data_IF_291675211498
#
_entry.id   IF_291675211498
#
_cell.length_a   1.000
_cell.length_b   1.000
_cell.length_c   1.000
_cell.angle_alpha   90.00
_cell.angle_beta   90.00
_cell.angle_gamma   90.00
#
_symmetry.space_group_name_H-M   'P 1'
#
loop_
_entity.id
_entity.type
_entity.pdbx_description
1 polymer ?
#
# COMPACT_ATOMS: atom_id res chain seq x y z
N UNK A 1 -19.09 -62.53 24.70
CA UNK A 1 -19.40 -61.57 23.70
C UNK A 1 -20.49 -60.11 23.71
N UNK A 2 -19.76 -59.37 24.99
CA UNK A 2 -20.11 -58.03 24.82
C UNK A 2 -19.07 -57.27 24.31
N UNK A 3 -19.34 -56.02 23.38
CA UNK A 3 -19.10 -55.22 22.86
C UNK A 3 -18.26 -53.86 23.43
N UNK A 4 -17.18 -54.01 22.85
CA UNK A 4 -16.16 -52.90 23.48
C UNK A 4 -16.33 -51.60 22.55
N UNK A 5 -17.20 -50.40 22.61
CA UNK A 5 -17.64 -49.45 21.79
C UNK A 5 -16.13 -48.42 22.38
N UNK A 6 -15.04 -48.38 21.01
CA UNK A 6 -14.68 -47.30 21.35
C UNK A 6 -14.64 -46.38 20.46
N UNK A 7 -14.22 -45.31 21.63
CA UNK A 7 -14.79 -43.67 21.18
C UNK A 7 -13.80 -43.10 20.32
N UNK A 8 -13.60 -43.14 18.86
CA UNK A 8 -12.42 -42.59 18.01
C UNK A 8 -13.19 -40.58 18.97
N UNK A 9 -11.53 -40.10 19.64
CA UNK A 9 -11.59 -38.58 19.80
C UNK A 9 -10.47 -38.39 18.65
N UNK A 10 -11.78 -37.61 17.67
CA UNK A 10 -11.00 -37.18 16.72
C UNK A 10 -10.13 -35.87 17.18
N UNK A 11 -9.23 -35.69 17.39
CA UNK A 11 -7.99 -34.57 17.80
C UNK A 11 -7.96 -33.58 16.27
N UNK A 12 -9.06 -32.83 15.96
CA UNK A 12 -9.30 -31.63 15.36
C UNK A 12 -7.87 -30.72 15.57
N UNK A 13 -6.77 -30.70 15.57
CA UNK A 13 -5.41 -30.10 15.62
C UNK A 13 -5.94 -28.54 14.88
N UNK A 14 -6.15 -27.28 15.51
CA UNK A 14 -6.29 -26.69 14.51
C UNK A 14 -5.03 -26.11 14.07
N UNK A 15 -4.55 -25.77 12.48
CA UNK A 15 -4.15 -25.52 11.87
C UNK A 15 -3.12 -24.37 12.75
N UNK A 16 -2.24 -24.48 13.38
CA UNK A 16 -1.21 -23.68 14.17
C UNK A 16 -0.95 -22.47 12.80
N UNK A 17 -1.16 -21.53 12.36
CA UNK A 17 -0.40 -20.35 11.01
C UNK A 17 0.49 -20.23 12.37
N UNK A 18 1.73 -20.65 11.81
CA UNK A 18 3.53 -20.74 12.46
C UNK A 18 2.95 -18.86 12.34
N UNK A 19 2.97 -17.95 13.80
CA UNK A 19 3.10 -16.27 13.58
C UNK A 19 4.52 -16.45 14.19
N UNK A 20 5.29 -16.11 13.17
CA UNK A 20 6.72 -15.77 13.44
C UNK A 20 6.89 -14.45 14.87
N UNK A 21 7.44 -14.96 15.28
CA UNK A 21 7.81 -14.18 15.86
C UNK A 21 8.98 -12.63 15.41
N UNK A 22 9.08 -11.49 15.80
CA UNK A 22 9.28 -10.23 15.04
C UNK A 22 10.49 -9.90 16.21
N UNK A 23 11.62 -9.43 16.10
CA UNK A 23 12.54 -8.87 16.55
C UNK A 23 13.14 -7.95 16.20
N UNK A 24 13.04 -6.38 17.41
CA UNK A 24 13.92 -4.98 16.58
C UNK A 24 15.27 -5.76 16.80
N UNK A 25 16.05 -4.62 16.36
CA UNK A 25 17.68 -4.79 16.08
C UNK A 25 18.65 -5.34 17.06
N UNK A 26 18.38 -4.66 18.24
CA UNK A 26 18.53 -5.22 19.55
C UNK A 26 18.79 -6.66 19.86
N UNK A 27 17.78 -7.48 19.11
CA UNK A 27 17.28 -8.93 19.05
C UNK A 27 15.82 -9.02 20.41
N UNK A 28 15.63 -7.49 20.97
CA UNK A 28 14.46 -8.12 21.95
C UNK A 28 12.86 -7.99 21.04
N UNK A 29 11.83 -8.69 21.83
CA UNK A 29 10.67 -8.99 20.92
C UNK A 29 10.10 -8.01 20.53
N UNK A 30 9.11 -7.90 19.17
CA UNK A 30 8.20 -7.15 18.74
C UNK A 30 7.12 -7.54 18.46
N UNK A 31 6.32 -7.30 19.92
CA UNK A 31 5.15 -7.80 20.17
C UNK A 31 3.98 -7.57 19.21
N UNK A 32 3.98 -6.18 19.11
CA UNK A 32 2.98 -6.01 18.07
C UNK A 32 3.20 -5.95 16.60
N UNK A 33 4.33 -6.27 15.90
CA UNK A 33 5.05 -6.06 14.57
C UNK A 33 4.34 -7.51 14.43
N UNK A 34 4.16 -7.95 13.21
CA UNK A 34 3.74 -9.04 11.94
C UNK A 34 4.64 -9.08 10.45
N UNK A 35 5.11 -10.40 10.48
CA UNK A 35 5.64 -10.56 8.91
C UNK A 35 5.25 -9.89 7.76
N UNK A 36 5.82 -9.60 7.12
CA UNK A 36 5.34 -9.29 5.74
C UNK A 36 5.56 -9.89 4.56
N UNK A 37 5.91 -10.88 4.48
CA UNK A 37 6.32 -12.03 3.75
C UNK A 37 5.87 -13.51 4.56
N UNK A 38 5.80 -14.25 3.37
CA UNK A 38 6.36 -16.25 4.15
C UNK A 38 6.80 -16.33 4.21
N UNK A 39 8.32 -15.59 3.14
CA UNK A 39 9.80 -16.52 3.92
C UNK A 39 10.53 -16.34 4.71
N UNK A 40 11.37 -17.42 5.43
CA UNK A 40 11.61 -17.68 6.40
C UNK A 40 12.00 -16.28 7.43
N UNK A 41 12.96 -15.50 6.78
CA UNK A 41 13.50 -14.31 6.94
C UNK A 41 12.79 -13.17 6.39
N UNK A 42 11.74 -12.24 6.67
CA UNK A 42 11.35 -11.01 6.36
C UNK A 42 11.23 -9.91 7.17
N UNK A 43 11.02 -8.57 6.99
CA UNK A 43 10.63 -7.37 7.45
C UNK A 43 9.12 -7.78 8.22
N UNK A 44 9.61 -7.33 9.21
CA UNK A 44 8.23 -7.37 10.04
C UNK A 44 7.39 -5.09 10.26
N UNK A 45 6.16 -5.69 10.22
CA UNK A 45 5.48 -3.88 10.49
C UNK A 45 4.49 -4.02 11.86
N UNK A 46 4.22 -2.93 12.01
CA UNK A 46 3.06 -2.81 13.19
C UNK A 46 1.87 -3.47 12.54
N UNK A 47 1.19 -4.13 12.98
CA UNK A 47 0.14 -4.95 12.80
C UNK A 47 -0.87 -3.93 11.86
N UNK A 48 -0.12 -2.72 12.36
CA UNK A 48 -1.94 -1.88 11.58
C UNK A 48 -0.98 -0.78 10.25
N UNK A 49 0.29 -1.01 9.92
CA UNK A 49 1.17 -0.43 9.04
C UNK A 49 1.20 -1.43 7.90
N UNK A 50 1.52 -0.54 6.52
CA UNK A 50 1.36 -0.89 5.15
C UNK A 50 3.21 -1.61 5.30
N UNK A 51 2.89 -2.94 4.83
CA UNK A 51 3.86 -3.28 4.31
C UNK A 51 4.34 -3.17 2.91
N UNK A 52 6.01 -2.82 2.53
CA UNK A 52 6.38 -2.83 1.44
C UNK A 52 7.75 -3.71 1.02
N UNK A 53 7.59 -3.43 -0.06
CA UNK A 53 8.48 -5.14 -0.78
C UNK A 53 9.75 -4.42 -0.74
N UNK A 54 10.67 -2.94 -0.65
CA UNK A 54 12.17 -2.80 -0.34
C UNK A 54 12.44 -3.35 1.37
N UNK A 55 11.03 -3.72 2.08
CA UNK A 55 11.25 -3.65 3.16
C UNK A 55 10.85 -3.20 4.41
N UNK A 56 10.93 -1.77 3.89
CA UNK A 56 9.97 -0.71 4.55
C UNK A 56 8.59 -0.58 5.01
N UNK A 57 8.28 -0.25 6.05
CA UNK A 57 6.45 0.16 6.77
C UNK A 57 7.04 1.03 6.12
N UNK A 58 5.59 1.48 6.22
CA UNK A 58 4.56 2.68 5.96
C UNK A 58 4.04 3.24 6.91
N UNK A 59 3.75 3.61 8.06
CA UNK A 59 2.91 4.15 9.12
C UNK A 59 1.72 4.45 8.95
N UNK A 60 0.89 4.02 9.14
CA UNK A 60 -0.92 4.64 8.87
C UNK A 60 -1.60 4.87 9.99
N UNK A 61 -1.12 4.06 10.97
CA UNK A 61 -2.11 3.95 12.50
C UNK A 61 -1.45 5.06 13.44
N UNK A 62 -0.45 5.39 13.39
CA UNK A 62 0.55 6.32 14.47
C UNK A 62 1.34 7.37 13.74
N UNK A 63 1.47 8.18 14.46
CA UNK A 63 2.38 9.86 13.96
C UNK A 63 4.12 8.80 14.18
N UNK A 64 5.05 9.14 12.99
CA UNK A 64 4.85 10.27 11.83
C UNK A 64 4.26 9.84 10.86
N UNK A 65 3.61 8.67 10.68
CA UNK A 65 2.48 8.76 8.95
C UNK A 65 3.89 8.51 7.97
N UNK A 66 4.75 8.26 8.25
CA UNK A 66 6.31 8.30 7.24
C UNK A 66 6.52 6.73 7.11
N UNK A 67 7.45 6.66 5.93
CA UNK A 67 8.19 5.63 6.02
C UNK A 67 9.30 5.12 7.14
N UNK A 68 9.34 3.78 7.66
CA UNK A 68 10.24 3.55 8.85
C UNK A 68 10.65 2.04 8.75
N UNK A 69 11.69 1.53 9.21
CA UNK A 69 11.83 0.24 9.67
C UNK A 69 11.49 -0.07 10.84
N UNK A 70 10.65 -1.46 10.59
CA UNK A 70 9.51 -1.82 11.48
C UNK A 70 10.77 -3.03 12.26
N UNK A 71 10.64 -4.45 12.40
CA UNK A 71 11.38 -5.00 12.89
C UNK A 71 11.59 -6.24 12.07
N UNK A 72 12.31 -7.33 12.25
CA UNK A 72 12.61 -8.84 11.19
C UNK A 72 12.22 -9.85 12.18
N UNK A 73 11.83 -11.25 11.12
CA UNK A 73 11.86 -12.41 12.13
C UNK A 73 13.21 -12.92 12.05
N UNK A 74 14.25 -12.21 11.78
CA UNK A 74 15.74 -12.71 12.22
C UNK A 74 16.16 -11.99 13.27
N UNK A 75 16.23 -13.07 14.84
CA UNK A 75 16.72 -12.32 15.94
C UNK A 75 18.02 -12.07 16.03
N UNK A 76 18.51 -11.77 14.96
CA UNK A 76 20.26 -11.61 14.67
C UNK A 76 20.64 -10.65 13.28
N UNK A 77 19.43 -10.74 12.72
CA UNK A 77 19.63 -9.21 11.60
C UNK A 77 20.91 -9.60 11.07
N UNK A 78 21.52 -10.93 10.47
CA UNK A 78 22.06 -11.14 9.42
C UNK A 78 21.25 -11.55 8.18
N UNK A 79 20.21 -11.64 8.12
CA UNK A 79 19.71 -11.94 7.21
C UNK A 79 19.42 -10.67 5.91
N UNK A 80 19.63 -11.13 4.45
CA UNK A 80 19.21 -9.81 3.84
C UNK A 80 17.90 -9.34 3.37
N UNK A 81 17.13 -10.15 3.52
CA UNK A 81 15.33 -10.05 3.93
C UNK A 81 15.12 -9.34 5.12
N UNK A 82 16.09 -8.77 6.07
CA UNK A 82 15.96 -7.63 6.63
C UNK A 82 16.20 -6.28 6.53
N UNK A 83 15.57 -5.22 6.55
CA UNK A 83 15.89 -3.94 6.18
C UNK A 83 16.96 -3.73 6.76
N UNK A 84 18.25 -3.56 6.36
CA UNK A 84 19.44 -2.73 6.76
C UNK A 84 19.51 -0.99 6.90
N UNK A 85 18.66 -0.19 6.52
CA UNK A 85 18.24 0.59 6.65
C UNK A 85 17.59 1.62 8.18
N UNK A 86 18.62 2.46 8.80
CA UNK A 86 18.41 2.77 10.12
C UNK A 86 18.43 1.75 10.81
N UNK A 87 19.04 1.01 10.69
CA UNK A 87 18.84 -0.57 11.85
C UNK A 87 19.91 -0.15 13.27
N UNK A 88 20.95 0.96 12.78
CA UNK A 88 22.09 1.37 13.82
C UNK A 88 21.37 2.44 14.92
N UNK A 89 20.17 3.12 13.85
CA UNK A 89 19.76 4.70 14.91
C UNK A 89 19.07 4.16 15.84
N UNK A 90 17.95 3.63 15.54
CA UNK A 90 17.35 2.88 16.98
C UNK A 90 17.39 1.28 17.07
N UNK A 91 18.08 0.70 18.15
CA UNK A 91 18.17 -0.76 18.06
C UNK A 91 16.76 -1.27 18.52
N UNK A 92 16.10 -0.74 19.47
CA UNK A 92 15.08 -1.25 20.58
C UNK A 92 13.78 -1.09 20.06
N UNK A 93 13.78 -0.47 19.22
CA UNK A 93 12.32 -0.13 18.24
C UNK A 93 12.40 0.37 17.13
N UNK A 94 11.74 0.92 16.57
CA UNK A 94 11.24 1.12 14.76
C UNK A 94 12.47 2.66 14.33
N UNK A 95 12.43 2.80 13.25
CA UNK A 95 13.30 3.97 12.87
C UNK A 95 12.59 4.47 11.78
N UNK A 96 12.04 5.57 11.91
CA UNK A 96 11.53 6.80 10.96
C UNK A 96 13.00 6.85 10.16
N UNK A 97 12.58 6.69 8.55
CA UNK A 97 12.87 6.84 7.50
C UNK A 97 12.31 8.18 6.72
N UNK A 98 13.09 9.71 6.73
CA UNK A 98 12.43 10.79 5.79
C UNK A 98 13.20 11.59 4.97
N UNK A 99 12.38 11.79 4.20
CA UNK A 99 12.87 12.62 2.74
C UNK A 99 14.07 13.93 3.55
N UNK A 100 15.19 13.83 2.91
CA UNK A 100 15.55 14.96 3.60
C UNK A 100 16.13 15.91 2.65
N UNK A 101 16.63 15.70 0.94
CA UNK A 101 16.31 16.43 -0.13
C UNK A 101 16.05 15.70 -1.23
N UNK A 102 15.47 16.51 -2.18
CA UNK A 102 14.84 16.43 -3.98
C UNK A 102 15.50 16.90 -4.79
N UNK A 103 16.57 16.46 -5.41
CA UNK A 103 17.38 17.15 -6.63
C UNK A 103 17.66 16.37 -7.74
N UNK A 104 17.54 16.79 -8.87
CA UNK A 104 17.78 16.21 -10.30
C UNK A 104 17.21 15.11 -10.45
N UNK A 105 16.03 14.82 -9.92
CA UNK A 105 14.91 13.05 -9.69
C UNK A 105 15.42 12.44 -8.76
N UNK A 106 16.77 12.62 -7.84
CA UNK A 106 16.92 11.98 -7.00
C UNK A 106 16.75 12.13 -5.71
N UNK A 107 16.31 11.32 -4.71
CA UNK A 107 15.57 11.08 -3.31
C UNK A 107 16.51 10.96 -2.31
N UNK A 108 17.10 12.05 -1.74
CA UNK A 108 17.86 11.11 -0.32
C UNK A 108 16.97 11.36 0.97
N UNK A 109 17.14 10.34 1.85
CA UNK A 109 16.44 10.11 3.23
C UNK A 109 17.73 10.13 4.23
N UNK A 110 17.21 10.42 5.52
CA UNK A 110 17.52 10.22 6.66
C UNK A 110 17.37 9.61 7.48
N UNK A 111 17.62 8.74 8.46
CA UNK A 111 17.18 7.97 9.58
C UNK A 111 17.10 9.18 10.76
N UNK A 112 15.70 9.03 11.40
CA UNK A 112 14.88 10.25 12.05
C UNK A 112 14.80 11.57 11.30
N UNK A 113 14.02 12.31 12.31
CA UNK A 113 13.78 13.18 11.70
C UNK A 113 15.32 14.61 11.14
N UNK A 114 15.03 14.97 10.01
CA UNK A 114 16.44 15.65 9.94
C UNK A 114 15.99 17.21 10.57
N UNK A 115 17.14 17.86 10.91
CA UNK A 115 17.58 18.53 11.65
C UNK A 115 18.36 20.08 11.26
N UNK A 116 18.26 21.32 10.79
CA UNK A 116 19.18 22.32 10.91
C UNK A 116 20.47 22.06 11.86
N UNK A 117 21.34 22.75 10.78
CA UNK A 117 22.52 23.17 11.34
C UNK A 117 23.01 24.55 11.00
N UNK A 118 22.26 25.26 11.18
CA UNK A 118 22.13 26.75 10.88
C UNK A 118 22.31 27.00 9.54
N UNK A 119 22.82 26.60 8.58
CA UNK A 119 22.55 27.01 6.63
C UNK A 119 21.93 25.87 6.35
N UNK A 120 22.04 24.52 6.55
CA UNK A 120 21.82 23.11 6.12
C UNK A 120 21.12 22.67 6.97
N UNK A 121 19.92 21.79 5.97
CA UNK A 121 19.31 21.12 6.42
C UNK A 121 20.13 19.41 6.55
N UNK A 122 20.27 18.77 7.41
CA UNK A 122 21.11 17.53 7.89
C UNK A 122 20.43 16.55 8.20
N UNK A 123 20.88 14.94 8.45
CA UNK A 123 20.53 14.20 9.01
C UNK A 123 21.02 14.54 10.60
N UNK A 124 20.07 13.40 11.69
CA UNK A 124 20.73 13.75 13.21
C UNK A 124 21.78 13.02 12.89
N UNK A 125 22.51 13.12 14.30
CA UNK A 125 23.95 12.82 15.12
C UNK A 125 24.83 12.91 13.86
N UNK A 126 24.65 13.30 12.61
CA UNK A 126 25.68 13.50 11.84
C UNK A 126 26.12 12.28 11.05
N UNK A 127 25.23 11.53 10.80
CA UNK A 127 24.49 10.65 9.98
C UNK A 127 24.96 11.40 8.21
N UNK A 128 25.53 9.87 7.53
CA UNK A 128 24.99 10.64 6.01
C UNK A 128 23.81 10.19 5.55
N UNK A 129 23.01 10.94 4.64
CA UNK A 129 21.57 10.64 3.82
C UNK A 129 22.62 9.55 3.12
N UNK A 130 21.22 8.85 2.50
CA UNK A 130 20.67 7.84 1.55
C UNK A 130 19.78 7.34 0.56
N UNK A 131 20.04 6.64 -0.27
CA UNK A 131 18.99 6.43 -1.67
C UNK A 131 18.16 5.53 -1.01
N UNK A 132 16.91 5.35 -1.68
CA UNK A 132 15.96 3.92 -0.91
C UNK A 132 15.62 3.26 -2.17
N UNK A 133 15.39 1.93 -1.96
CA UNK A 133 14.91 1.64 -3.93
C UNK A 133 13.75 1.42 -3.61
N UNK A 134 13.12 1.23 -4.62
CA UNK A 134 12.22 1.87 -4.94
C UNK A 134 10.84 0.27 -4.62
N UNK A 135 9.92 0.58 -3.92
CA UNK A 135 9.11 -0.91 -3.42
C UNK A 135 7.69 -0.70 -4.02
N UNK A 136 6.60 -1.37 -3.76
CA UNK A 136 5.31 -0.92 -3.29
C UNK A 136 4.65 -1.78 -2.22
N UNK A 137 3.56 -1.74 -2.32
CA UNK A 137 3.05 -2.29 -1.50
C UNK A 137 2.62 -3.73 -1.33
N UNK A 138 2.52 -4.42 -0.62
CA UNK A 138 2.61 -5.76 -0.33
C UNK A 138 1.15 -5.81 0.67
N UNK A 139 -0.02 -6.51 0.01
CA UNK A 139 -0.83 -7.00 0.56
C UNK A 139 -1.19 -8.41 1.04
N UNK A 140 -2.35 -8.58 1.96
CA UNK A 140 -2.07 -10.02 2.75
C UNK A 140 -1.54 -10.41 4.23
N UNK A 141 -0.80 -9.17 4.05
CA UNK A 141 0.04 -8.99 5.54
C UNK A 141 0.33 -7.56 6.28
N UNK A 142 -0.33 -7.68 7.79
CA UNK A 142 -0.12 -6.16 8.54
C UNK A 142 -1.33 -5.58 7.97
N UNK A 143 -1.76 -4.27 7.94
CA UNK A 143 -3.22 -3.36 7.76
C UNK A 143 -3.64 -4.37 6.60
N UNK A 144 -3.11 -5.07 5.49
CA UNK A 144 -3.82 -5.24 4.27
C UNK A 144 -3.81 -7.02 4.52
N UNK A 145 -3.63 -7.86 5.52
CA UNK A 145 -3.97 -8.82 6.16
C UNK A 145 -5.14 -9.55 5.40
N UNK A 146 -6.44 -9.12 5.13
CA UNK A 146 -7.86 -9.22 4.03
C UNK A 146 -7.72 -8.88 3.30
N UNK A 147 -6.80 -8.62 2.43
CA UNK A 147 -6.91 -7.67 1.06
C UNK A 147 -5.59 -8.89 0.13
N UNK A 148 -6.42 -9.40 -1.00
CA UNK A 148 -5.54 -10.41 -1.39
C UNK A 148 -5.54 -9.77 -3.22
N UNK A 149 -5.52 -8.69 -3.70
CA UNK A 149 -5.17 -7.97 -4.83
C UNK A 149 -5.66 -7.08 -4.41
N UNK A 150 -4.27 -5.80 -4.91
CA UNK A 150 -4.83 -4.64 -5.42
C UNK A 150 -5.35 -4.24 -6.96
N UNK A 151 -6.37 -4.73 -7.22
CA UNK A 151 -7.08 -4.09 -8.20
C UNK A 151 -7.20 -2.95 -8.91
N UNK A 152 -6.60 -2.53 -9.67
CA UNK A 152 -7.44 -0.93 -10.02
C UNK A 152 -8.43 -1.02 -10.76
N UNK A 153 -9.73 -0.81 -10.07
CA UNK A 153 -10.80 -0.30 -10.73
C UNK A 153 -10.82 -0.14 -11.60
N UNK A 154 -10.21 -0.63 -13.59
CA UNK A 154 -10.13 -0.44 -14.54
C UNK A 154 -12.10 -1.43 -14.58
N UNK A 155 -12.54 -0.54 -13.72
CA UNK A 155 -14.68 0.03 -14.14
C UNK A 155 -14.30 0.10 -15.69
N UNK A 156 -13.58 -0.01 -16.97
CA UNK A 156 -14.34 -0.32 -17.92
C UNK A 156 -15.56 -0.69 -18.61
N UNK A 157 -16.73 -0.21 -17.55
CA UNK A 157 -17.90 -0.14 -17.74
C UNK A 157 -17.94 0.44 -18.42
N UNK A 158 -17.75 1.01 -19.42
CA UNK A 158 -18.42 2.22 -20.92
C UNK A 158 -20.19 1.16 -20.84
N UNK A 159 -20.82 1.22 -19.48
CA UNK A 159 -22.11 1.51 -19.86
C UNK A 159 -22.27 2.92 -20.54
N UNK A 160 -22.49 2.28 -22.16
CA UNK A 160 -23.72 3.53 -22.53
C UNK A 160 -25.12 3.53 -21.92
N UNK A 161 -24.56 3.94 -21.00
CA UNK A 161 -25.86 5.23 -20.85
C UNK A 161 -26.01 6.23 -21.44
N UNK A 162 -26.30 6.22 -22.39
CA UNK A 162 -27.04 7.12 -23.54
C UNK A 162 -28.04 7.84 -22.50
N UNK A 163 -27.67 8.46 -21.62
CA UNK A 163 -28.81 8.80 -20.74
C UNK A 163 -29.50 9.94 -21.97
N UNK A 164 -31.23 9.80 -21.53
CA UNK A 164 -32.55 10.07 -22.35
C UNK A 164 -32.16 11.23 -22.47
N UNK A 165 -31.47 12.02 -21.61
CA UNK A 165 -31.81 13.67 -22.00
C UNK A 165 -30.91 13.68 -23.03
N UNK A 166 -29.93 13.10 -23.46
CA UNK A 166 -29.27 13.68 -24.68
C UNK A 166 -29.61 13.29 -25.91
N UNK A 167 -30.50 12.38 -25.65
CA UNK A 167 -31.71 11.88 -27.23
C UNK A 167 -32.64 12.25 -27.14
N UNK A 168 -33.18 13.18 -25.74
CA UNK A 168 -34.53 13.99 -25.64
C UNK A 168 -33.88 15.40 -26.16
N UNK A 169 -32.69 15.93 -25.82
CA UNK A 169 -32.18 17.32 -26.62
C UNK A 169 -32.02 17.12 -28.04
N UNK A 170 -31.34 16.25 -28.79
CA UNK A 170 -31.20 15.92 -29.86
C UNK A 170 -32.83 16.07 -30.61
N UNK A 171 -33.40 15.33 -30.55
CA UNK A 171 -34.98 14.83 -30.72
C UNK A 171 -35.61 16.35 -30.74
N UNK A 172 -35.58 17.27 -29.58
CA UNK A 172 -36.11 18.46 -29.04
C UNK A 172 -36.05 19.77 -30.13
N UNK A 173 -34.47 19.73 -30.35
CA UNK A 173 -34.07 20.79 -31.78
C UNK A 173 -33.63 20.36 -32.86
N UNK A 174 -33.68 19.11 -33.21
CA UNK A 174 -33.31 18.96 -34.11
C UNK A 174 -34.77 18.51 -35.05
N UNK A 175 -35.46 17.94 -34.86
CA UNK A 175 -37.15 18.10 -35.10
C UNK A 175 -37.62 19.14 -35.54
N UNK A 176 -37.54 19.98 -35.06
CA UNK A 176 -38.55 21.63 -35.45
C UNK A 176 -37.50 21.98 -36.45
N UNK A 177 -36.32 22.16 -35.97
CA UNK A 177 -35.47 22.92 -37.44
C UNK A 177 -35.82 22.36 -38.64
N UNK A 178 -35.69 21.02 -38.43
CA UNK A 178 -35.81 20.02 -39.85
C UNK A 178 -37.23 20.81 -40.59
N UNK A 179 -37.90 20.47 -39.91
CA UNK A 179 -39.57 20.84 -40.12
C UNK A 179 -39.47 21.80 -40.78
N UNK A 180 -38.96 23.19 -40.14
CA UNK A 180 -38.60 24.61 -40.79
C UNK A 180 -37.63 24.52 -42.18
N UNK A 181 -37.35 23.69 -41.77
CA UNK A 181 -35.67 23.61 -42.99
C UNK A 181 -36.40 22.93 -44.49
N UNK A 182 -37.37 21.94 -44.32
CA UNK A 182 -37.99 21.81 -45.74
C UNK A 182 -39.08 22.34 -45.92
N UNK A 183 -39.91 22.97 -45.23
CA UNK A 183 -41.23 23.85 -45.39
C UNK A 183 -40.47 24.99 -45.96
N UNK A 184 -39.55 25.65 -45.76
CA UNK A 184 -38.73 27.06 -46.58
C UNK A 184 -38.14 26.37 -47.66
N UNK A 185 -37.90 25.13 -48.40
CA UNK A 185 -37.47 24.77 -49.41
C UNK A 185 -38.59 24.20 -50.19
N UNK A 186 -39.27 23.60 -50.10
CA UNK A 186 -40.92 23.24 -50.41
C UNK A 186 -41.49 24.78 -50.78
N UNK A 187 -41.81 25.43 -49.87
CA UNK A 187 -42.11 27.05 -50.83
C UNK A 187 -41.04 27.38 -51.66
N UNK A 188 -39.85 27.83 -51.66
CA UNK A 188 -38.89 27.86 -52.38
C UNK A 188 -39.18 27.23 -54.14
N UNK A 189 -39.50 25.51 -54.19
CA UNK A 189 -40.20 25.56 -54.93
C UNK A 189 -41.15 25.98 -55.57
N UNK A 190 -41.65 25.96 -55.02
CA UNK A 190 -43.71 26.23 -55.00
C UNK A 190 -43.46 28.09 -55.32
N UNK A 191 -42.61 28.54 -55.50
CA UNK A 191 -42.80 29.91 -55.62
C UNK A 191 -41.79 30.53 -57.53
N UNK A 192 -41.57 29.21 -57.86
CA UNK A 192 -40.94 28.45 -59.10
C UNK A 192 -41.57 28.89 -60.47
#
# INVERSE_FOLDING_TARGET
>A
IPSLLSILLLCTAPLVQSSRSCYFPSGSLAPENVPCSNSTYSACCGKNDICHSNGLCMDVSEQPYVLSHGACTDADWTSPNCPSVCQTTNKSDGCSTINLLYTNGISTYCCGTPISNGTDVICPDGKNSFELESGSIVVGYAALENVTSLEAAATTTTTTTTSARDAAIGAGVGVPFGVIAIASMAWAVWER
#
